data_IF_196436117330
#
_entry.id   IF_196436117330
#
_cell.length_a   1.000
_cell.length_b   1.000
_cell.length_c   1.000
_cell.angle_alpha   90.00
_cell.angle_beta   90.00
_cell.angle_gamma   90.00
#
_symmetry.space_group_name_H-M   'P 1'
#
loop_
_entity.id
_entity.type
_entity.pdbx_description
1 polymer ?
#
# COMPACT_ATOMS: atom_id res chain seq x y z
N UNK A 1 5.72 12.34 30.69
CA UNK A 1 5.75 11.22 29.68
C UNK A 1 6.27 11.70 28.78
N UNK A 2 7.13 11.50 28.59
CA UNK A 2 8.22 12.03 27.22
C UNK A 2 7.32 10.60 25.83
N UNK A 3 6.68 11.26 24.67
CA UNK A 3 5.86 10.54 24.12
C UNK A 3 7.33 10.28 23.08
N UNK A 4 8.11 8.85 22.89
CA UNK A 4 9.19 8.53 21.89
C UNK A 4 8.96 8.84 20.71
N UNK A 5 9.19 9.91 20.48
CA UNK A 5 8.83 9.98 18.88
C UNK A 5 9.79 9.14 17.78
N UNK A 6 9.90 8.11 17.83
CA UNK A 6 10.78 7.21 16.89
C UNK A 6 10.27 7.91 15.43
N UNK A 7 11.93 8.38 15.30
CA UNK A 7 12.27 9.34 14.17
C UNK A 7 12.45 8.33 12.99
N UNK A 8 11.35 8.24 12.11
CA UNK A 8 11.57 7.20 11.19
C UNK A 8 13.04 8.10 10.07
N UNK A 9 14.23 7.74 9.58
CA UNK A 9 15.06 8.24 9.33
C UNK A 9 14.68 7.28 7.69
N UNK A 10 14.33 8.04 6.90
CA UNK A 10 14.14 7.65 5.17
C UNK A 10 15.62 8.08 4.45
N UNK A 11 16.47 6.60 4.72
CA UNK A 11 17.60 6.83 3.40
C UNK A 11 16.77 6.27 1.99
N UNK A 12 16.81 7.90 0.95
CA UNK A 12 16.57 7.18 -0.36
C UNK A 12 17.47 6.26 -1.16
N UNK A 13 18.68 6.23 -0.60
CA UNK A 13 19.80 5.31 -1.21
C UNK A 13 19.71 3.76 -0.54
N UNK A 14 18.81 3.43 0.14
CA UNK A 14 18.71 1.96 0.44
C UNK A 14 17.59 1.35 -0.36
N UNK A 15 17.45 1.69 -1.39
CA UNK A 15 16.41 1.25 -2.36
C UNK A 15 17.17 1.13 -3.66
N UNK A 16 17.49 -0.95 -3.35
CA UNK A 16 17.97 -1.27 -4.97
C UNK A 16 17.25 -2.17 -5.72
N UNK A 17 17.77 -1.94 -7.04
CA UNK A 17 16.38 -3.27 -7.11
C UNK A 17 15.86 -3.03 -8.38
N UNK A 18 14.79 -3.68 -9.23
CA UNK A 18 13.64 -3.81 -10.26
C UNK A 18 12.41 -2.35 -9.25
N UNK A 19 11.79 -1.91 -10.49
CA UNK A 19 10.74 -0.79 -10.05
C UNK A 19 10.21 -1.89 -9.00
N UNK A 20 9.45 -2.75 -9.29
CA UNK A 20 8.27 -3.89 -8.27
C UNK A 20 9.32 -4.04 -7.22
N UNK A 21 10.40 -4.33 -6.99
CA UNK A 21 11.72 -4.50 -5.58
C UNK A 21 11.56 -3.09 -4.71
N UNK A 22 11.80 -2.30 -5.26
CA UNK A 22 11.86 -0.70 -4.88
C UNK A 22 10.62 -0.16 -4.31
N UNK A 23 9.21 -0.87 -5.01
CA UNK A 23 8.13 -0.38 -4.36
C UNK A 23 7.64 -1.37 -3.38
N UNK A 24 8.23 -2.52 -3.35
CA UNK A 24 7.89 -3.11 -2.02
C UNK A 24 8.39 -3.12 -1.14
N UNK A 25 10.09 -2.51 -1.69
CA UNK A 25 10.61 -1.92 0.08
C UNK A 25 9.97 -0.64 0.55
N UNK A 26 9.87 -0.03 -0.58
CA UNK A 26 9.05 1.55 0.56
C UNK A 26 8.08 1.43 0.73
N UNK A 27 7.06 0.14 0.50
CA UNK A 27 5.93 -0.13 1.39
C UNK A 27 6.64 -0.59 2.75
N UNK A 28 7.32 -1.72 2.80
CA UNK A 28 7.97 -2.29 4.14
C UNK A 28 8.73 -1.64 4.84
N UNK A 29 9.50 -0.46 4.38
CA UNK A 29 10.28 0.53 5.61
C UNK A 29 9.97 1.65 5.88
N UNK A 30 8.75 2.07 5.10
CA UNK A 30 8.01 3.78 5.28
C UNK A 30 6.56 3.08 5.34
N UNK A 31 6.10 2.95 4.60
CA UNK A 31 4.86 2.63 4.57
C UNK A 31 4.06 2.12 5.82
N UNK A 32 4.24 0.75 5.90
CA UNK A 32 4.21 -0.61 6.43
C UNK A 32 3.96 -0.22 8.52
N UNK A 33 5.58 0.29 8.89
CA UNK A 33 5.54 0.77 10.32
C UNK A 33 4.68 1.76 10.30
N UNK A 34 4.26 2.89 9.56
CA UNK A 34 3.70 4.47 9.91
C UNK A 34 1.94 3.77 10.26
N UNK A 35 2.13 2.70 9.00
CA UNK A 35 -0.01 1.91 9.34
C UNK A 35 0.19 1.55 10.04
N UNK A 36 1.33 0.86 10.90
CA UNK A 36 1.04 0.08 12.44
C UNK A 36 1.03 0.95 13.60
N UNK A 37 1.75 1.82 13.64
CA UNK A 37 1.69 3.17 14.55
C UNK A 37 0.17 3.58 14.42
N UNK A 38 0.04 4.13 13.05
CA UNK A 38 -1.49 4.46 13.35
C UNK A 38 -2.49 3.40 14.01
N UNK A 39 -2.34 2.31 13.32
CA UNK A 39 -3.40 1.11 14.09
C UNK A 39 -3.53 1.01 15.52
N UNK A 40 -2.25 1.04 15.73
CA UNK A 40 -2.04 1.47 17.75
C UNK A 40 -2.55 2.00 18.24
N UNK A 41 -2.95 3.19 17.61
CA UNK A 41 -3.67 4.50 18.07
C UNK A 41 -5.48 4.39 17.75
N UNK A 42 -5.63 4.42 16.39
CA UNK A 42 -6.56 4.51 16.02
C UNK A 42 -6.35 3.48 14.81
N UNK A 43 -7.56 2.71 14.52
CA UNK A 43 -7.94 2.12 13.95
C UNK A 43 -9.08 2.66 12.65
N UNK A 44 -9.61 3.35 12.80
CA UNK A 44 -9.86 4.45 11.84
C UNK A 44 -9.25 5.55 11.10
N UNK A 45 -8.44 5.78 11.60
CA UNK A 45 -7.14 6.71 10.92
C UNK A 45 -6.68 5.84 10.04
N UNK A 46 -5.98 4.81 10.79
CA UNK A 46 -5.08 3.23 9.88
C UNK A 46 -5.55 3.04 8.83
N UNK A 47 -6.90 2.98 8.77
CA UNK A 47 -7.97 2.57 7.29
C UNK A 47 -7.61 3.86 6.33
N UNK A 48 -8.18 5.22 6.53
CA UNK A 48 -7.83 6.16 6.00
C UNK A 48 -7.12 6.30 5.21
N UNK A 49 -5.36 6.37 6.13
CA UNK A 49 -4.33 5.85 5.82
C UNK A 49 -4.29 4.95 4.76
N UNK A 50 -4.32 4.27 4.62
CA UNK A 50 -4.16 2.68 3.70
C UNK A 50 -4.89 3.39 2.80
N UNK A 51 -6.42 3.76 2.46
CA UNK A 51 -6.84 4.06 1.36
C UNK A 51 -6.66 5.37 0.63
N UNK A 52 -5.41 6.39 1.25
CA UNK A 52 -5.09 7.91 1.36
C UNK A 52 -3.90 6.97 0.15
N UNK A 53 -3.27 6.28 0.22
CA UNK A 53 -1.42 5.79 -0.13
C UNK A 53 -2.02 4.86 -1.30
N UNK A 54 -3.35 4.01 -1.22
CA UNK A 54 -3.87 3.63 -2.35
C UNK A 54 -4.31 4.31 -3.83
N UNK A 55 -4.89 5.44 -3.09
CA UNK A 55 -5.77 7.10 -4.07
C UNK A 55 -4.24 7.15 -5.02
N UNK A 56 -3.66 7.81 -4.01
CA UNK A 56 -2.65 8.41 -4.61
C UNK A 56 -1.73 7.65 -5.95
N UNK A 57 -1.31 6.21 -5.26
CA UNK A 57 -1.01 5.14 -6.56
C UNK A 57 -1.82 5.04 -7.90
N UNK A 58 -2.97 5.03 -7.55
CA UNK A 58 -3.95 5.09 -8.88
C UNK A 58 -4.12 6.33 -9.39
N UNK A 59 -3.90 7.70 -8.48
CA UNK A 59 -3.68 9.05 -9.38
C UNK A 59 -2.67 8.67 -10.22
N UNK A 60 -1.41 8.73 -9.99
CA UNK A 60 -0.22 8.89 -10.29
C UNK A 60 -0.11 7.59 -11.75
N UNK A 61 -1.12 6.27 -11.49
CA UNK A 61 -1.11 5.71 -12.78
C UNK A 61 -2.31 6.10 -13.95
N UNK A 62 -3.51 7.16 -13.37
CA UNK A 62 -3.57 7.90 -14.18
C UNK A 62 -3.40 8.87 -14.79
N UNK A 63 -2.39 9.64 -14.30
CA UNK A 63 -1.44 10.66 -15.09
C UNK A 63 -0.53 10.17 -15.90
N UNK A 64 0.10 9.18 -15.67
CA UNK A 64 1.57 8.23 -16.19
C UNK A 64 1.08 7.51 -17.71
N UNK A 65 -0.12 6.52 -17.82
CA UNK A 65 -0.80 5.88 -18.70
C UNK A 65 -2.25 6.35 -18.55
N UNK A 66 -2.41 6.04 -20.20
CA UNK A 66 -3.89 6.61 -21.01
C UNK A 66 -5.12 6.16 -20.41
N UNK A 67 -5.63 6.61 -20.07
CA UNK A 67 -7.42 5.99 -19.44
C UNK A 67 -8.10 5.05 -20.12
N UNK A 68 -7.31 4.75 -21.59
CA UNK A 68 -7.76 3.34 -22.44
C UNK A 68 -7.43 2.22 -21.95
N UNK A 69 -7.55 1.39 -21.07
CA UNK A 69 -7.46 0.46 -20.63
C UNK A 69 -6.77 0.41 -18.97
N UNK A 70 -7.01 1.98 -18.54
CA UNK A 70 -6.63 1.84 -16.70
C UNK A 70 -7.81 1.24 -16.37
N UNK A 71 -9.25 1.37 -16.80
CA UNK A 71 -10.31 0.95 -15.96
C UNK A 71 -10.12 -0.63 -15.67
N UNK A 72 -9.87 -1.04 -16.67
CA UNK A 72 -9.31 -3.07 -17.32
C UNK A 72 -8.73 -3.46 -15.79
N UNK A 73 -7.17 -2.58 -16.20
CA UNK A 73 -5.90 -2.46 -15.31
C UNK A 73 -6.40 -2.97 -13.92
N UNK A 74 -7.33 -1.34 -13.31
CA UNK A 74 -7.70 -1.00 -11.92
C UNK A 74 -8.74 -2.54 -11.46
N UNK A 75 -9.87 -2.78 -12.32
CA UNK A 75 -10.73 -4.19 -12.00
C UNK A 75 -9.82 -5.23 -11.89
N UNK A 76 -9.36 -5.55 -13.29
CA UNK A 76 -8.54 -6.72 -12.85
C UNK A 76 -7.77 -6.73 -11.89
N UNK A 77 -7.14 -5.55 -11.14
CA UNK A 77 -6.20 -5.89 -9.84
C UNK A 77 -6.89 -5.39 -8.83
N UNK A 78 -8.64 -5.32 -8.62
CA UNK A 78 -8.81 -5.08 -7.24
C UNK A 78 -9.87 -6.49 -7.49
N UNK A 79 -10.08 -6.99 -9.00
CA UNK A 79 -10.34 -8.85 -8.91
C UNK A 79 -9.85 -9.55 -8.35
N UNK A 80 -8.36 -9.51 -8.60
CA UNK A 80 -6.78 -10.44 -8.06
C UNK A 80 -7.09 -10.07 -6.38
N UNK A 81 -7.06 -8.69 -5.92
CA UNK A 81 -6.86 -8.85 -4.74
C UNK A 81 -7.81 -9.07 -4.15
N UNK A 82 -9.03 -9.04 -4.26
CA UNK A 82 -10.13 -9.89 -3.76
C UNK A 82 -9.93 -11.36 -3.32
N UNK A 83 -9.54 -11.83 -4.23
CA UNK A 83 -9.09 -13.74 -4.77
C UNK A 83 -8.58 -14.04 -4.30
N UNK A 84 -7.40 -13.16 -3.48
CA UNK A 84 -5.95 -13.34 -2.61
C UNK A 84 -6.92 -13.84 -0.95
N UNK A 85 -7.37 -12.41 -0.69
CA UNK A 85 -8.76 -12.10 0.60
C UNK A 85 -8.77 -13.22 0.51
N UNK A 86 -10.23 -13.71 -0.07
CA UNK A 86 -10.92 -14.99 -0.39
C UNK A 86 -10.12 -16.53 0.10
N UNK A 87 -8.77 -16.53 -0.77
CA UNK A 87 -8.31 -17.17 -0.83
C UNK A 87 -7.77 -17.55 1.13
N UNK A 88 -6.84 -16.48 1.54
CA UNK A 88 -6.15 -16.00 2.50
C UNK A 88 -7.32 -16.40 4.05
N UNK A 89 -9.25 -16.25 3.77
CA UNK A 89 -9.80 -16.78 4.65
C UNK A 89 -10.73 -17.60 4.42
N UNK A 90 -10.28 -18.42 3.24
CA UNK A 90 -11.07 -19.78 3.34
C UNK A 90 -12.14 -19.56 2.66
N UNK A 91 -12.60 -18.56 1.96
CA UNK A 91 -13.72 -18.08 1.44
C UNK A 91 -13.93 -19.00 0.09
N UNK A 92 -12.80 -18.98 -0.82
CA UNK A 92 -12.65 -19.81 -2.00
C UNK A 92 -13.03 -21.23 -1.25
N UNK A 93 -14.18 -22.13 -1.86
CA UNK A 93 -14.19 -23.24 -2.00
C UNK A 93 -13.81 -24.05 -3.27
N UNK A 94 -12.84 -24.72 -3.03
CA UNK A 94 -12.07 -25.53 -4.15
C UNK A 94 -13.54 -27.12 -4.72
#
# INVERSE_FOLDING_TARGET
MGTNEQKIEINMNQFEGTSDQIAEQVFKIVILPMLQQMKAQDTESAKVFAFSIMWLGMSQYAQFFPTAGAKKSISFTADKLIEVLKQQRGELKV
#
